data_IF_153730902186
#
_entry.id   IF_153730902186
#
_cell.length_a   1.000
_cell.length_b   1.000
_cell.length_c   1.000
_cell.angle_alpha   90.00
_cell.angle_beta   90.00
_cell.angle_gamma   90.00
#
_symmetry.space_group_name_H-M   'P 1'
#
loop_
_entity.id
_entity.type
_entity.pdbx_description
1 polymer ?
#
# COMPACT_ATOMS: atom_id res chain seq x y z
N UNK A 1 38.75 -56.70 16.23
CA UNK A 1 38.60 -57.60 15.12
C UNK A 1 36.75 -57.67 15.12
N UNK A 2 36.77 -56.99 13.78
CA UNK A 2 35.44 -57.61 13.17
C UNK A 2 35.14 -56.19 11.62
N UNK A 3 35.98 -57.45 10.63
CA UNK A 3 35.78 -56.38 8.88
C UNK A 3 34.43 -57.02 8.82
N UNK A 4 33.59 -56.19 7.49
CA UNK A 4 33.58 -56.30 6.76
C UNK A 4 32.61 -54.90 6.08
N UNK A 5 33.33 -55.01 5.03
CA UNK A 5 33.29 -55.05 3.31
C UNK A 5 31.87 -53.91 2.83
N UNK A 6 32.56 -53.52 1.78
CA UNK A 6 32.29 -52.55 1.03
C UNK A 6 30.98 -53.61 -0.63
N UNK A 7 29.99 -52.94 -1.25
CA UNK A 7 29.84 -53.11 -2.31
C UNK A 7 28.98 -51.82 -2.92
N UNK A 8 29.39 -50.89 -3.58
CA UNK A 8 29.10 -50.99 -5.15
C UNK A 8 27.77 -50.84 -5.75
N UNK A 9 27.01 -50.47 -6.23
CA UNK A 9 27.15 -49.79 -8.06
C UNK A 9 25.77 -48.88 -8.36
N UNK A 10 26.24 -48.20 -9.44
CA UNK A 10 25.16 -47.80 -11.11
C UNK A 10 24.42 -47.04 -10.62
N UNK A 11 23.71 -46.48 -12.11
CA UNK A 11 23.79 -46.15 -12.65
C UNK A 11 23.45 -44.71 -13.80
N UNK A 12 23.59 -43.88 -14.27
CA UNK A 12 22.98 -43.06 -15.93
C UNK A 12 22.00 -42.09 -15.10
N UNK A 13 21.87 -40.58 -15.46
CA UNK A 13 21.45 -40.45 -17.27
C UNK A 13 22.33 -39.08 -17.88
N UNK A 14 22.17 -39.19 -19.14
CA UNK A 14 22.28 -37.83 -19.95
C UNK A 14 21.08 -37.31 -20.29
N UNK A 15 21.21 -35.70 -20.12
CA UNK A 15 20.53 -34.77 -21.12
C UNK A 15 21.24 -33.73 -22.08
N UNK A 16 21.92 -33.75 -22.97
CA UNK A 16 22.16 -32.70 -23.99
C UNK A 16 20.97 -31.66 -24.16
N UNK A 17 21.03 -30.68 -24.13
CA UNK A 17 20.11 -29.41 -24.78
C UNK A 17 20.46 -28.98 -25.87
N UNK A 18 20.12 -28.57 -26.81
CA UNK A 18 20.50 -27.74 -28.50
C UNK A 18 20.79 -26.11 -28.43
N UNK A 19 21.40 -25.75 -28.18
CA UNK A 19 21.39 -24.17 -29.23
C UNK A 19 20.94 -24.05 -29.78
N UNK A 20 19.67 -22.92 -29.77
CA UNK A 20 19.05 -22.55 -30.83
C UNK A 20 18.75 -20.98 -31.10
N UNK A 21 19.79 -20.19 -31.38
CA UNK A 21 19.75 -19.16 -31.85
C UNK A 21 18.52 -18.50 -32.79
N UNK A 22 17.49 -17.25 -33.11
CA UNK A 22 16.92 -16.54 -33.65
C UNK A 22 16.83 -15.51 -33.21
N UNK A 23 17.50 -14.49 -34.15
CA UNK A 23 17.49 -13.22 -34.40
C UNK A 23 16.21 -12.54 -34.27
N UNK A 24 16.10 -11.28 -33.91
CA UNK A 24 15.35 -10.02 -34.75
C UNK A 24 13.52 -10.42 -34.52
N UNK A 25 13.26 -9.80 -33.67
CA UNK A 25 12.24 -8.61 -33.96
C UNK A 25 11.99 -7.47 -32.84
N UNK A 26 12.39 -6.29 -32.96
CA UNK A 26 12.48 -5.60 -31.65
C UNK A 26 11.23 -4.35 -31.83
N UNK A 27 10.67 -4.42 -30.61
CA UNK A 27 9.57 -3.13 -30.60
C UNK A 27 10.37 -2.12 -30.15
N UNK A 28 9.88 -0.98 -30.34
CA UNK A 28 10.15 0.69 -29.68
C UNK A 28 10.94 0.49 -28.02
N UNK A 29 12.25 1.85 -28.33
CA UNK A 29 13.00 1.94 -27.28
C UNK A 29 12.08 2.87 -26.29
N UNK A 30 12.46 2.11 -25.02
CA UNK A 30 11.92 3.26 -23.73
C UNK A 30 12.55 4.30 -23.15
N UNK A 31 12.87 5.62 -24.50
CA UNK A 31 13.45 6.58 -24.56
C UNK A 31 12.45 7.91 -24.20
N UNK A 32 11.03 7.11 -23.88
CA UNK A 32 9.97 8.31 -24.03
C UNK A 32 9.69 8.42 -22.41
N UNK A 33 10.23 7.86 -21.57
CA UNK A 33 9.80 8.51 -19.37
C UNK A 33 10.40 9.21 -19.35
N UNK A 34 11.98 9.48 -19.80
CA UNK A 34 12.77 10.33 -19.34
C UNK A 34 13.40 11.56 -19.67
N UNK A 35 12.88 11.82 -20.35
CA UNK A 35 12.92 13.06 -21.63
C UNK A 35 11.32 14.22 -21.17
N UNK A 36 10.84 13.55 -20.26
CA UNK A 36 9.58 14.31 -19.67
C UNK A 36 9.97 15.05 -18.36
N UNK A 37 11.35 14.84 -17.59
CA UNK A 37 11.45 15.60 -16.54
C UNK A 37 12.63 16.63 -16.57
N UNK A 38 12.71 16.90 -18.47
CA UNK A 38 13.75 17.79 -18.54
C UNK A 38 13.25 19.00 -19.16
N UNK A 39 12.30 19.48 -19.44
CA UNK A 39 11.48 20.55 -19.89
C UNK A 39 10.04 21.46 -19.60
N UNK A 40 10.83 21.97 -18.01
CA UNK A 40 10.34 22.76 -17.32
C UNK A 40 10.89 23.83 -17.40
N UNK A 41 12.05 24.68 -18.02
CA UNK A 41 12.09 25.43 -17.45
C UNK A 41 12.12 26.52 -18.76
N UNK A 42 11.44 27.03 -18.98
CA UNK A 42 10.60 28.68 -19.77
C UNK A 42 9.51 29.35 -18.92
N UNK A 43 10.13 30.09 -18.04
CA UNK A 43 9.54 31.24 -17.33
C UNK A 43 8.27 31.74 -18.41
N UNK A 44 7.03 31.71 -18.14
CA UNK A 44 6.01 32.46 -18.42
C UNK A 44 5.71 32.94 -16.59
N UNK A 45 5.39 34.26 -15.99
CA UNK A 45 4.94 34.51 -15.15
C UNK A 45 3.71 34.95 -15.38
N UNK A 46 2.36 33.75 -15.02
CA UNK A 46 0.89 33.91 -15.29
C UNK A 46 1.09 34.23 -14.07
N UNK A 47 0.48 35.26 -13.15
CA UNK A 47 -0.10 34.83 -11.87
C UNK A 47 -1.39 34.69 -11.66
N UNK A 48 -1.93 33.47 -12.44
CA UNK A 48 -3.40 33.09 -12.31
C UNK A 48 -3.55 32.53 -11.02
N UNK A 49 -3.89 33.55 -9.96
CA UNK A 49 -4.27 32.59 -8.89
C UNK A 49 -5.14 31.46 -9.03
N UNK A 50 -4.42 30.21 -9.65
CA UNK A 50 -5.17 29.04 -9.44
C UNK A 50 -5.21 28.77 -7.74
N UNK A 51 -6.89 28.76 -8.11
CA UNK A 51 -7.32 28.07 -7.22
C UNK A 51 -6.48 26.31 -6.65
N UNK A 52 -5.65 26.25 -5.33
CA UNK A 52 -5.17 24.86 -5.69
C UNK A 52 -5.84 23.94 -5.89
N UNK A 53 -5.72 23.12 -7.00
CA UNK A 53 -6.82 22.09 -7.05
C UNK A 53 -7.56 20.88 -6.09
N UNK A 54 -8.57 21.28 -5.65
CA UNK A 54 -9.02 20.37 -4.48
C UNK A 54 -8.89 19.05 -4.77
N UNK A 55 -8.20 17.87 -4.05
CA UNK A 55 -8.79 16.86 -3.82
C UNK A 55 -10.13 15.99 -4.10
N UNK A 56 -10.85 15.07 -4.97
CA UNK A 56 -11.96 14.52 -4.77
C UNK A 56 -12.20 13.20 -5.23
N UNK A 57 -12.97 12.44 -4.57
CA UNK A 57 -13.25 11.03 -5.17
C UNK A 57 -15.07 11.32 -4.95
N UNK A 58 -15.89 10.33 -5.83
CA UNK A 58 -16.67 9.66 -6.01
C UNK A 58 -17.03 8.96 -5.19
N UNK A 59 -15.83 8.21 -4.31
CA UNK A 59 -16.41 6.94 -3.60
C UNK A 59 -17.08 8.03 -2.14
N UNK A 60 -16.81 9.38 -1.78
CA UNK A 60 -17.07 9.90 -0.66
C UNK A 60 -18.84 9.66 -0.68
N UNK A 61 -19.15 9.45 0.58
CA UNK A 61 -20.59 9.56 0.90
C UNK A 61 -21.23 7.84 0.80
N UNK A 62 -20.06 7.22 0.53
CA UNK A 62 -20.59 6.07 -0.03
C UNK A 62 -20.82 4.78 0.85
N UNK A 63 -19.68 5.15 1.66
CA UNK A 63 -19.60 3.82 2.97
C UNK A 63 -20.40 3.94 3.88
N UNK A 64 -20.64 2.70 4.39
CA UNK A 64 -21.75 2.05 5.15
C UNK A 64 -20.66 2.01 6.29
N UNK A 65 -21.70 1.77 7.56
CA UNK A 65 -21.38 1.66 8.97
C UNK A 65 -20.70 0.54 9.10
N UNK A 66 -21.66 -0.26 8.78
CA UNK A 66 -21.41 -1.68 9.65
C UNK A 66 -20.48 -2.76 8.27
N UNK A 67 -20.06 -3.03 7.14
CA UNK A 67 -19.58 -3.34 6.35
C UNK A 67 -18.60 -2.56 5.38
N UNK A 68 -17.44 -3.44 5.11
CA UNK A 68 -16.66 -2.84 4.10
C UNK A 68 -17.33 -3.11 2.94
N UNK A 69 -17.21 -2.27 1.58
CA UNK A 69 -18.00 -2.28 0.49
C UNK A 69 -17.06 -2.53 -0.39
N UNK A 70 -16.92 -3.86 -1.33
CA UNK A 70 -16.15 -3.98 -2.36
C UNK A 70 -16.05 -2.33 -3.56
N UNK A 71 -15.06 -1.79 -3.38
CA UNK A 71 -15.11 -0.62 -4.88
C UNK A 71 -14.28 -1.33 -6.01
N UNK A 72 -13.65 -2.22 -6.14
CA UNK A 72 -13.30 -2.96 -7.28
C UNK A 72 -12.81 -4.33 -7.08
N UNK A 73 -12.59 -5.18 -7.97
CA UNK A 73 -12.22 -6.82 -7.80
C UNK A 73 -11.21 -6.75 -6.42
N UNK A 74 -10.09 -5.80 -6.68
CA UNK A 74 -9.19 -5.65 -5.81
C UNK A 74 -9.00 -4.82 -4.25
N UNK A 75 -10.40 -4.28 -4.69
CA UNK A 75 -10.19 -3.00 -3.80
C UNK A 75 -11.42 -3.14 -2.53
N UNK A 76 -11.78 -2.97 -1.28
CA UNK A 76 -12.88 -2.62 -0.96
C UNK A 76 -12.50 -0.83 -0.10
N UNK A 77 -14.24 -0.34 0.24
CA UNK A 77 -13.91 0.95 0.81
C UNK A 77 -13.79 0.04 2.25
N UNK A 78 -13.27 1.06 3.36
CA UNK A 78 -13.24 0.62 4.96
C UNK A 78 -14.69 1.39 5.23
N UNK A 79 -15.36 0.59 6.28
CA UNK A 79 -16.57 1.06 6.65
C UNK A 79 -16.73 2.49 7.26
N UNK A 80 -17.59 2.80 7.09
CA UNK A 80 -17.70 4.73 7.63
C UNK A 80 -16.66 5.41 8.99
N UNK A 81 -16.78 4.08 10.00
CA UNK A 81 -16.08 4.33 11.04
C UNK A 81 -14.43 4.80 11.38
N UNK A 82 -14.14 3.82 10.02
CA UNK A 82 -12.34 4.36 9.43
C UNK A 82 -12.37 5.48 9.89
N UNK A 83 -12.94 6.21 8.24
CA UNK A 83 -13.06 7.67 8.10
C UNK A 83 -13.30 8.70 9.28
N UNK A 84 -14.14 8.54 10.24
CA UNK A 84 -14.20 9.24 11.00
C UNK A 84 -13.27 8.47 12.22
N UNK A 85 -12.78 8.08 12.51
CA UNK A 85 -11.46 7.76 13.16
C UNK A 85 -10.30 8.62 12.82
N UNK A 86 -10.08 8.78 11.78
CA UNK A 86 -9.25 9.60 11.00
C UNK A 86 -9.38 10.95 11.17
N UNK A 87 -10.98 11.32 11.28
CA UNK A 87 -11.18 13.07 11.48
C UNK A 87 -10.78 13.55 13.12
N UNK A 88 -11.36 12.62 13.59
CA UNK A 88 -11.48 12.59 15.52
C UNK A 88 -10.32 12.62 15.69
N UNK A 89 -9.06 11.40 15.13
CA UNK A 89 -7.96 11.03 15.60
C UNK A 89 -6.38 11.40 15.04
N UNK A 90 -6.44 11.55 13.62
CA UNK A 90 -5.34 12.26 13.19
C UNK A 90 -5.18 13.90 13.63
N UNK A 91 -4.22 14.51 13.94
CA UNK A 91 -4.50 16.12 14.47
C UNK A 91 -4.44 16.86 12.93
N UNK A 92 -5.42 17.70 12.93
CA UNK A 92 -5.79 18.85 11.95
C UNK A 92 -3.90 18.95 11.80
N UNK A 93 -3.04 19.34 10.46
CA UNK A 93 -2.11 20.15 10.29
C UNK A 93 -2.20 20.70 8.83
N UNK A 94 -1.97 22.05 8.47
CA UNK A 94 -1.72 22.93 7.39
C UNK A 94 -0.54 22.85 7.29
N UNK A 95 -0.58 22.54 5.77
CA UNK A 95 0.50 22.02 4.92
C UNK A 95 1.40 20.93 5.48
N UNK A 96 0.47 19.75 6.15
CA UNK A 96 0.83 18.85 5.92
C UNK A 96 1.71 17.46 4.93
N UNK A 97 2.36 16.63 5.86
CA UNK A 97 2.64 15.57 4.74
C UNK A 97 2.12 14.70 5.47
N UNK A 98 1.61 13.53 4.44
CA UNK A 98 0.47 12.46 4.70
C UNK A 98 1.03 11.14 4.25
N UNK A 99 1.25 10.18 4.71
CA UNK A 99 1.15 8.47 4.06
C UNK A 99 0.11 8.06 4.34
N UNK A 100 -0.99 7.53 3.23
CA UNK A 100 -2.00 6.87 2.88
C UNK A 100 -1.99 5.65 2.31
N UNK A 101 -1.86 4.57 3.20
CA UNK A 101 -2.01 3.25 3.18
C UNK A 101 -2.79 2.34 2.42
N UNK A 102 -2.77 1.73 1.57
CA UNK A 102 -4.22 1.01 1.22
C UNK A 102 -5.53 2.04 0.92
N UNK A 103 -4.94 3.27 0.10
CA UNK A 103 -5.52 4.47 -0.61
C UNK A 103 -7.17 4.28 -1.12
N UNK A 104 -7.14 3.09 -2.47
CA UNK A 104 -8.22 2.80 -2.86
C UNK A 104 -8.62 3.35 -3.34
N UNK A 105 -9.89 3.51 -3.34
CA UNK A 105 -10.73 4.32 -3.86
C UNK A 105 -10.34 6.42 -3.73
N UNK A 106 -9.47 6.53 -2.82
CA UNK A 106 -9.33 7.98 -2.60
C UNK A 106 -9.37 8.36 -1.32
N UNK A 107 -10.48 8.17 -0.82
CA UNK A 107 -11.73 8.31 0.41
C UNK A 107 -10.75 8.73 1.47
N UNK A 108 -9.80 7.41 1.82
CA UNK A 108 -8.98 8.55 2.95
C UNK A 108 -7.66 9.49 2.68
N UNK A 109 -7.70 9.63 1.71
CA UNK A 109 -6.74 10.62 1.02
C UNK A 109 -7.42 12.21 1.09
N UNK A 110 -8.64 11.87 0.81
CA UNK A 110 -9.86 12.93 0.64
C UNK A 110 -10.02 13.75 2.00
N UNK A 111 -10.42 12.56 3.08
CA UNK A 111 -10.13 13.29 4.40
C UNK A 111 -8.62 13.69 4.85
N UNK A 112 -7.96 13.12 4.91
CA UNK A 112 -6.19 13.65 4.99
C UNK A 112 -6.31 15.18 4.42
N UNK A 113 -6.69 15.17 3.21
CA UNK A 113 -6.21 16.57 2.38
C UNK A 113 -7.60 17.45 2.76
N UNK A 114 -8.65 17.19 3.25
CA UNK A 114 -9.96 17.95 4.26
C UNK A 114 -8.98 18.50 5.19
N UNK A 115 -8.31 17.78 5.60
CA UNK A 115 -7.71 17.83 7.22
C UNK A 115 -6.68 18.79 7.19
N UNK A 116 -6.12 19.05 6.00
CA UNK A 116 -4.76 19.91 6.15
C UNK A 116 -4.15 19.34 5.75
N UNK A 117 -3.57 18.34 5.19
CA UNK A 117 -2.42 17.41 4.89
C UNK A 117 -2.39 17.74 3.12
N UNK A 118 -1.77 19.06 2.52
CA UNK A 118 -1.60 18.60 1.27
C UNK A 118 -1.00 18.34 0.19
N UNK A 119 0.03 17.31 1.20
CA UNK A 119 1.39 16.88 0.28
C UNK A 119 0.79 15.14 0.79
N UNK A 120 0.34 14.41 -0.24
CA UNK A 120 0.01 12.96 0.09
C UNK A 120 0.61 12.25 -0.53
N UNK A 121 1.61 10.88 0.32
CA UNK A 121 1.71 9.93 -0.93
C UNK A 121 1.01 8.41 -1.00
N UNK A 122 0.03 8.27 -1.04
CA UNK A 122 -1.40 7.18 -1.61
C UNK A 122 -0.85 6.09 -2.04
N UNK A 123 -0.79 5.20 -1.33
CA UNK A 123 -0.13 3.43 -1.94
C UNK A 123 -1.35 2.69 -1.87
N UNK A 124 -1.50 2.23 -3.03
CA UNK A 124 -2.10 1.11 -3.11
C UNK A 124 -1.49 0.01 -4.42
N UNK A 125 -2.08 -1.37 -3.73
CA UNK A 125 -1.37 -2.20 -4.42
C UNK A 125 -1.74 -2.29 -5.90
N UNK A 126 -2.80 -1.63 -6.31
CA UNK A 126 -4.15 -1.86 -7.06
C UNK A 126 -4.37 -0.50 -7.46
N UNK A 127 -4.34 0.06 -8.58
CA UNK A 127 -4.89 0.94 -9.23
C UNK A 127 -6.23 1.49 -9.66
N UNK A 128 -7.11 0.17 -10.00
CA UNK A 128 -7.85 0.30 -10.69
C UNK A 128 -9.33 1.10 -9.82
N UNK A 129 -9.46 1.24 -8.49
CA UNK A 129 -10.42 1.58 -7.16
C UNK A 129 -9.81 3.11 -8.08
N UNK A 130 -8.60 3.63 -7.60
CA UNK A 130 -8.30 5.30 -7.90
C UNK A 130 -8.91 5.69 -9.18
N UNK A 131 -8.28 5.23 -10.42
CA UNK A 131 -8.60 5.73 -12.16
C UNK A 131 -10.25 5.26 -11.80
N UNK A 132 -11.28 4.91 -11.28
CA UNK A 132 -12.65 4.88 -11.31
C UNK A 132 -13.32 5.83 -10.46
N UNK A 133 -12.54 6.08 -9.25
CA UNK A 133 -13.27 6.83 -8.66
C UNK A 133 -12.79 8.65 -8.10
N UNK A 134 -11.09 8.67 -8.36
CA UNK A 134 -11.05 9.78 -8.06
C UNK A 134 -10.99 11.38 -9.39
N UNK A 135 -11.82 12.03 -8.88
CA UNK A 135 -12.60 12.97 -10.13
C UNK A 135 -11.41 13.77 -10.06
N UNK A 136 -10.54 14.43 -9.17
CA UNK A 136 -9.51 15.59 -8.92
C UNK A 136 -8.41 15.37 -7.68
N UNK A 137 -7.22 15.41 -8.32
CA UNK A 137 -5.70 15.22 -7.41
C UNK A 137 -5.05 16.10 -8.10
N UNK A 138 -4.58 17.41 -7.00
CA UNK A 138 -3.88 17.83 -7.06
C UNK A 138 -1.97 17.07 -7.06
N UNK A 139 -1.35 18.25 -7.86
CA UNK A 139 0.22 17.17 -7.82
C UNK A 139 0.82 16.87 -6.75
N UNK A 140 0.21 17.61 -5.95
CA UNK A 140 1.55 17.67 -4.25
C UNK A 140 0.56 16.13 -3.85
N UNK A 141 -0.23 15.27 -4.61
CA UNK A 141 -1.28 14.02 -3.93
C UNK A 141 -0.66 12.88 -5.27
N UNK A 142 0.29 12.24 -4.54
CA UNK A 142 0.72 11.14 -5.68
C UNK A 142 0.78 9.74 -5.51
N UNK A 143 0.36 8.84 -6.46
CA UNK A 143 -0.43 7.88 -6.33
C UNK A 143 0.75 6.51 -6.60
N UNK A 144 0.71 5.50 -6.10
CA UNK A 144 2.14 4.93 -6.12
C UNK A 144 1.29 3.41 -6.24
N UNK A 145 1.16 2.41 -7.11
CA UNK A 145 0.95 1.40 -7.43
C UNK A 145 1.64 0.31 -6.72
N UNK A 146 1.73 0.20 -5.10
CA UNK A 146 3.02 -0.68 -4.93
C UNK A 146 2.21 -1.50 -3.75
N UNK A 147 2.56 -2.71 -3.00
CA UNK A 147 2.42 -3.10 -1.92
C UNK A 147 2.86 -2.05 -0.98
N UNK A 148 2.54 -2.18 0.35
CA UNK A 148 3.22 -0.76 1.59
C UNK A 148 4.76 -1.44 1.90
N UNK A 149 5.37 -2.59 2.03
CA UNK A 149 6.49 -2.83 1.49
C UNK A 149 7.59 -2.37 0.44
N UNK A 150 6.78 -2.62 -0.96
CA UNK A 150 7.48 -2.59 -2.04
C UNK A 150 7.65 -0.79 -2.16
N UNK A 151 6.97 0.01 -1.47
CA UNK A 151 6.51 1.21 -1.07
C UNK A 151 8.16 2.04 0.08
N UNK A 152 8.09 1.13 0.72
CA UNK A 152 9.05 1.81 1.80
C UNK A 152 10.26 0.95 1.44
N UNK A 153 10.49 0.15 0.62
CA UNK A 153 11.69 -0.40 0.05
C UNK A 153 12.16 0.58 -1.23
N UNK A 154 11.20 1.16 -1.72
CA UNK A 154 11.12 2.30 -2.93
C UNK A 154 11.65 3.83 -2.03
N UNK A 155 11.07 4.41 -1.40
CA UNK A 155 11.45 5.44 -0.22
C UNK A 155 12.85 5.10 1.09
N UNK A 156 13.36 6.34 1.24
CA UNK A 156 14.55 6.04 2.01
C UNK A 156 13.69 6.74 3.21
N UNK A 157 14.00 6.55 4.54
CA UNK A 157 13.60 7.49 5.45
C UNK A 157 14.23 8.78 5.83
N UNK A 158 15.49 8.64 4.96
CA UNK A 158 16.27 9.79 5.21
C UNK A 158 15.88 11.00 3.90
N UNK A 159 15.21 10.79 3.11
CA UNK A 159 14.14 11.31 2.27
C UNK A 159 12.32 11.96 2.58
N UNK A 160 12.50 11.21 3.09
CA UNK A 160 10.43 11.45 3.51
C UNK A 160 10.45 11.20 4.69
N UNK A 161 9.99 11.69 5.15
CA UNK A 161 9.32 11.62 6.72
C UNK A 161 7.74 12.19 6.59
N UNK A 162 6.43 11.47 7.60
CA UNK A 162 5.47 11.82 7.36
C UNK A 162 5.20 12.77 8.78
N UNK A 163 3.80 13.57 9.10
CA UNK A 163 3.25 14.09 9.72
C UNK A 163 2.01 13.17 10.16
N UNK A 164 1.43 12.37 9.32
CA UNK A 164 0.45 11.33 9.43
C UNK A 164 0.79 10.17 8.70
N UNK A 165 0.67 9.18 9.50
CA UNK A 165 0.31 8.02 8.35
C UNK A 165 -0.68 7.34 8.67
N UNK A 166 -1.22 6.69 7.64
CA UNK A 166 -3.08 6.12 8.03
C UNK A 166 -2.60 5.10 7.41
N UNK A 167 -3.22 3.78 7.74
CA UNK A 167 -3.33 1.97 7.04
C UNK A 167 -5.32 1.99 7.46
N UNK A 168 -5.34 1.56 6.13
CA UNK A 168 -6.71 1.48 5.53
C UNK A 168 -6.98 0.15 5.74
N UNK A 169 -6.05 -0.65 6.14
CA UNK A 169 -6.29 -2.02 6.27
C UNK A 169 -5.00 -2.97 7.66
N UNK A 170 -5.56 -3.83 7.63
CA UNK A 170 -5.38 -4.75 9.18
C UNK A 170 -3.42 -4.79 9.22
N UNK A 171 -3.08 -4.86 10.07
CA UNK A 171 -1.51 -4.97 10.52
C UNK A 171 -1.06 -5.20 11.62
N UNK A 172 0.09 -5.93 11.44
CA UNK A 172 0.53 -6.65 13.41
C UNK A 172 1.29 -5.24 13.85
N UNK A 173 0.71 -5.24 15.11
CA UNK A 173 1.21 -3.99 15.91
C UNK A 173 2.67 -3.80 15.87
N UNK A 174 3.44 -5.03 15.71
CA UNK A 174 5.03 -4.89 15.60
C UNK A 174 5.40 -4.18 14.51
N UNK A 175 4.93 -3.78 13.26
CA UNK A 175 5.22 -3.61 11.77
C UNK A 175 5.00 -1.86 12.32
N UNK A 176 3.20 -2.33 12.69
CA UNK A 176 3.34 -0.15 12.32
C UNK A 176 4.28 0.00 13.68
N UNK A 177 4.32 -0.23 14.68
CA UNK A 177 5.87 0.44 16.25
C UNK A 177 6.66 0.53 15.11
N UNK A 178 7.41 -0.02 13.88
CA UNK A 178 8.67 0.01 13.46
C UNK A 178 8.54 1.30 12.30
N UNK A 179 7.17 1.07 11.77
CA UNK A 179 6.70 2.18 10.22
C UNK A 179 6.94 3.59 11.43
N UNK A 180 6.08 3.46 12.40
CA UNK A 180 5.95 4.98 13.41
C UNK A 180 7.36 5.36 13.63
N UNK A 181 8.16 4.52 14.20
CA UNK A 181 9.90 5.11 14.47
C UNK A 181 10.54 5.46 13.80
N UNK A 182 10.33 4.41 12.28
CA UNK A 182 11.00 4.87 11.17
C UNK A 182 10.67 6.25 10.24
N UNK A 183 9.40 6.04 9.86
CA UNK A 183 8.87 7.57 9.21
C UNK A 183 7.95 8.86 9.45
N UNK A 184 7.81 8.69 11.00
CA UNK A 184 7.31 9.54 10.85
C UNK A 184 8.21 10.86 11.72
N UNK A 185 7.82 12.19 11.33
CA UNK A 185 8.62 13.15 11.67
C UNK A 185 8.14 13.35 13.50
N UNK A 186 9.10 14.32 14.10
CA UNK A 186 8.89 14.62 15.72
C UNK A 186 7.09 15.23 15.50
N UNK A 187 6.50 14.23 16.53
CA UNK A 187 5.07 14.83 16.96
C UNK A 187 4.30 14.42 16.11
N UNK A 188 5.10 13.67 14.91
CA UNK A 188 3.69 12.95 14.03
C UNK A 188 3.16 11.51 14.56
N UNK A 189 1.96 11.52 13.81
CA UNK A 189 1.27 10.11 13.91
C UNK A 189 0.91 8.90 13.19
N UNK A 190 1.00 7.81 13.64
CA UNK A 190 0.37 6.89 12.98
C UNK A 190 -1.25 6.07 13.26
N UNK A 191 -2.28 5.85 12.52
CA UNK A 191 -3.09 5.39 12.46
C UNK A 191 -3.82 4.03 11.85
N UNK A 192 -3.48 2.89 12.79
CA UNK A 192 -3.59 1.60 11.72
C UNK A 192 -4.35 0.39 12.55
N UNK A 193 -5.73 0.00 11.90
CA UNK A 193 -6.24 -1.17 12.64
C UNK A 193 -5.28 -2.33 12.54
N UNK A 194 -4.99 -2.46 14.07
CA UNK A 194 -4.07 -3.67 14.33
C UNK A 194 -4.84 -4.69 14.80
N UNK A 195 -4.47 -6.19 14.27
CA UNK A 195 -4.66 -7.30 14.84
C UNK A 195 -4.12 -7.09 16.53
N UNK A 196 -5.33 -7.61 17.43
CA UNK A 196 -4.74 -7.56 18.98
C UNK A 196 -3.97 -9.15 19.61
N UNK A 197 -3.78 -10.32 18.49
CA UNK A 197 -2.88 -11.49 18.47
C UNK A 197 -2.22 -11.54 16.97
N UNK A 198 -1.24 -12.16 16.83
CA UNK A 198 -0.93 -12.89 15.12
C UNK A 198 -1.72 -13.29 14.59
N UNK A 199 -2.94 -13.46 14.81
CA UNK A 199 -4.25 -14.06 14.02
C UNK A 199 -4.31 -12.93 13.59
N UNK A 200 -4.71 -12.78 12.12
CA UNK A 200 -5.33 -11.65 11.13
C UNK A 200 -6.38 -11.73 11.28
N UNK A 201 -7.25 -12.69 11.76
CA UNK A 201 -8.82 -13.23 12.08
C UNK A 201 -8.79 -13.10 13.29
N UNK A 202 -8.46 -12.47 13.96
CA UNK A 202 -8.61 -12.06 15.52
C UNK A 202 -9.46 -10.86 15.80
N UNK A 203 -9.35 -9.77 16.65
CA UNK A 203 -10.03 -9.02 17.21
C UNK A 203 -9.29 -7.74 17.11
N UNK A 204 -9.63 -7.15 16.07
CA UNK A 204 -8.91 -5.51 15.43
C UNK A 204 -9.22 -4.78 16.45
N UNK A 205 -8.07 -3.60 16.90
CA UNK A 205 -8.32 -2.79 17.68
C UNK A 205 -7.54 -1.59 16.70
N UNK A 206 -7.95 -0.20 16.72
CA UNK A 206 -7.29 1.32 15.92
C UNK A 206 -6.30 1.24 17.48
N UNK A 207 -5.20 1.47 16.54
CA UNK A 207 -3.87 1.97 17.29
C UNK A 207 -3.29 3.68 16.83
N UNK A 208 -3.62 4.70 17.97
CA UNK A 208 -2.67 5.69 17.18
C UNK A 208 -1.47 5.76 17.87
N UNK A 209 -0.26 5.66 17.33
CA UNK A 209 1.01 5.40 17.53
C UNK A 209 1.87 6.72 17.62
N UNK A 210 2.51 7.05 18.18
CA UNK A 210 3.62 8.44 17.96
C UNK A 210 4.81 7.87 17.16
N UNK A 211 5.40 9.09 16.95
CA UNK A 211 6.72 8.69 16.83
C UNK A 211 8.08 8.12 17.48
N UNK A 212 7.58 8.18 18.80
CA UNK A 212 8.13 6.43 19.41
C UNK A 212 8.15 5.31 19.55
N UNK A 213 6.82 5.16 18.69
CA UNK A 213 6.32 4.07 18.87
C UNK A 213 5.08 3.90 19.99
N UNK A 214 4.91 4.81 20.80
CA UNK A 214 3.88 4.32 22.07
C UNK A 214 2.44 4.78 21.80
N UNK A 215 1.93 3.58 21.85
CA UNK A 215 0.13 3.86 22.04
C UNK A 215 -0.11 4.87 22.60
N UNK A 216 -0.40 5.93 21.98
CA UNK A 216 -1.04 7.31 22.20
C UNK A 216 -2.86 7.46 22.23
N UNK A 217 -3.65 6.44 21.89
CA UNK A 217 -4.53 6.23 21.58
C UNK A 217 -5.32 4.40 21.16
N UNK A 218 -5.80 3.98 21.94
CA UNK A 218 -6.51 2.45 21.67
C UNK A 218 -7.79 2.71 21.55
N UNK A 219 -8.58 2.32 20.27
CA UNK A 219 -10.24 2.20 19.97
C UNK A 219 -10.75 1.20 21.60
N UNK A 220 -12.07 1.78 22.02
CA UNK A 220 -12.62 1.14 22.82
C UNK A 220 -14.48 1.10 22.88
N UNK A 221 -14.98 0.19 22.39
CA UNK A 221 -14.73 -1.19 22.55
C UNK A 221 -13.35 -1.26 21.30
N UNK A 222 -13.33 -2.79 20.86
CA UNK A 222 -12.73 -3.03 19.79
C UNK A 222 -13.58 -3.23 18.64
N UNK A 223 -12.88 -2.65 17.42
CA UNK A 223 -13.66 -2.57 16.01
C UNK A 223 -13.99 -3.69 16.00
N UNK A 224 -15.31 -3.12 15.03
CA UNK A 224 -15.78 -4.35 14.40
C UNK A 224 -16.64 -5.23 15.80
N UNK A 225 -17.91 -4.85 15.76
CA UNK A 225 -18.81 -6.05 16.09
C UNK A 225 -19.09 -6.93 14.89
N UNK A 226 -18.13 -7.84 14.96
CA UNK A 226 -18.62 -9.41 14.32
C UNK A 226 -18.06 -9.27 12.77
N UNK A 227 -17.60 -8.42 11.86
CA UNK A 227 -17.82 -7.88 10.81
C UNK A 227 -17.46 -7.66 9.99
N UNK A 228 -16.24 -6.39 11.03
CA UNK A 228 -15.76 -5.92 9.83
C UNK A 228 -14.02 -6.89 9.82
N UNK A 229 -14.30 -7.29 8.83
CA UNK A 229 -12.69 -7.71 8.41
C UNK A 229 -12.04 -6.88 7.43
N UNK A 230 -11.19 -6.25 8.39
CA UNK A 230 -10.31 -5.32 6.99
C UNK A 230 -9.63 -6.15 5.99
N UNK A 231 -9.23 -5.77 4.59
CA UNK A 231 -8.44 -6.99 4.13
C UNK A 231 -6.99 -7.10 4.96
N UNK A 232 -6.72 -8.22 4.99
CA UNK A 232 -5.88 -8.67 5.39
C UNK A 232 -4.23 -8.07 4.76
N UNK A 233 -2.93 -7.81 5.34
CA UNK A 233 -1.98 -7.18 4.49
C UNK A 233 -1.64 -8.76 3.43
N UNK A 234 -1.85 -7.88 2.54
CA UNK A 234 -1.68 -9.39 1.15
C UNK A 234 -0.19 -10.15 1.29
N UNK A 235 1.05 -9.04 2.26
CA UNK A 235 2.11 -10.30 2.23
C UNK A 235 2.02 -10.63 3.46
N UNK A 236 1.31 -11.33 3.86
CA UNK A 236 1.12 -12.40 5.10
C UNK A 236 0.76 -13.76 4.02
N UNK A 237 1.67 -14.69 5.29
CA UNK A 237 2.15 -15.93 4.42
C UNK A 237 0.85 -16.90 4.92
N UNK A 238 -0.31 -16.66 5.34
CA UNK A 238 -1.13 -17.44 6.11
C UNK A 238 -2.34 -16.73 5.57
N UNK A 239 -3.64 -17.20 5.13
CA UNK A 239 -4.98 -17.00 4.91
C UNK A 239 -6.00 -17.99 5.14
N UNK A 240 -6.72 -17.54 6.42
CA UNK A 240 -8.17 -18.27 6.34
C UNK A 240 -9.53 -17.81 6.89
N UNK A 241 -10.28 -18.00 5.54
CA UNK A 241 -11.55 -16.83 5.89
C UNK A 241 -12.30 -16.48 4.67
N UNK A 242 -12.97 -15.91 4.74
CA UNK A 242 -14.19 -15.38 3.15
C UNK A 242 -12.82 -14.37 2.50
N UNK A 243 -11.70 -13.84 2.59
CA UNK A 243 -11.45 -13.54 2.15
C UNK A 243 -10.23 -14.37 1.42
N UNK A 244 -9.75 -15.60 1.88
CA UNK A 244 -9.12 -16.34 0.94
C UNK A 244 -9.64 -16.89 -0.17
N UNK A 245 -10.25 -17.29 -0.81
CA UNK A 245 -10.79 -16.93 -2.17
C UNK A 245 -10.52 -16.31 -2.89
N UNK A 246 -10.53 -14.85 -2.45
CA UNK A 246 -10.14 -13.82 -2.76
C UNK A 246 -8.60 -13.16 -3.18
N UNK A 247 -8.24 -14.13 -1.99
CA UNK A 247 -6.51 -13.63 -1.40
C UNK A 247 -5.17 -14.59 -3.05
N UNK A 248 -6.29 -16.19 -3.33
CA UNK A 248 -5.10 -16.55 -4.38
C UNK A 248 -5.31 -15.26 -5.42
N UNK A 249 -5.80 -14.38 -5.68
CA UNK A 249 -5.47 -14.15 -6.86
C UNK A 249 -4.39 -13.31 -6.48
N UNK A 250 -4.17 -12.42 -5.07
CA UNK A 250 -2.71 -11.39 -4.99
C UNK A 250 -1.55 -12.55 -5.22
N UNK A 251 -1.48 -14.04 -5.07
CA UNK A 251 -0.30 -15.25 -5.46
C UNK A 251 -0.10 -14.97 -6.88
N UNK A 252 -1.28 -14.92 -7.84
CA UNK A 252 -1.17 -14.77 -8.98
C UNK A 252 -0.98 -13.06 -9.86
N UNK A 253 -1.09 -12.31 -8.81
CA UNK A 253 -1.11 -11.02 -9.50
C UNK A 253 0.72 -11.24 -9.56
N UNK A 254 0.76 -11.22 -7.97
CA UNK A 254 2.56 -11.48 -7.55
C UNK A 254 3.84 -12.06 -9.00
N UNK A 255 2.85 -12.84 -9.20
CA UNK A 255 3.69 -14.14 -9.82
C UNK A 255 3.70 -13.54 -11.18
N UNK A 256 2.61 -12.78 -11.47
CA UNK A 256 2.55 -12.04 -13.16
C UNK A 256 3.52 -10.89 -12.82
N UNK A 257 3.68 -10.30 -11.75
CA UNK A 257 4.47 -8.82 -12.11
C UNK A 257 5.90 -9.05 -11.89
N UNK A 258 6.15 -10.24 -11.17
CA UNK A 258 7.55 -10.91 -11.55
C UNK A 258 7.87 -11.24 -12.51
N UNK A 259 7.23 -11.69 -13.46
CA UNK A 259 7.23 -12.16 -15.07
C UNK A 259 7.53 -11.09 -15.87
N UNK A 260 6.19 -9.77 -15.48
CA UNK A 260 6.81 -8.39 -16.13
C UNK A 260 7.85 -7.77 -15.50
N UNK A 261 8.30 -7.82 -14.55
CA UNK A 261 9.65 -7.58 -14.52
C UNK A 261 10.54 -7.78 -15.22
N UNK A 262 11.07 -9.61 -14.73
CA UNK A 262 11.85 -10.30 -15.68
C UNK A 262 11.53 -10.23 -17.38
N UNK A 263 10.64 -10.02 -18.04
CA UNK A 263 10.91 -9.48 -19.22
C UNK A 263 10.95 -8.01 -19.71
N UNK A 264 11.61 -7.36 -18.71
CA UNK A 264 11.58 -5.62 -19.02
C UNK A 264 13.18 -5.76 -19.12
N UNK A 265 13.89 -6.96 -18.95
CA UNK A 265 15.24 -6.63 -18.34
C UNK A 265 15.85 -7.56 -19.42
N UNK A 266 15.32 -8.36 -20.40
CA UNK A 266 16.05 -9.17 -21.55
C UNK A 266 15.58 -8.64 -22.67
#
# INVERSE_FOLDING_TARGET
MVEHKTVNSWLFMLFGIVHRSQSLLAPASRRDFLDRIAYLSSSSVFTSSSAEASFRTSAYGKQEYTNSITASKDTNLSPAEAYDTIRDRVPLKKDGVALDLGAGAGLSTQVLYESGYTTIDAVDWSIAAWETSVLEQPNSVRFFELSDQEFFNYIRPTQRRYDAIVYNFAVNSEKAVAIAKTYLNDGGVLLAPCNDRRDYWYKQSYLLLNSNGDIVWKSQPEVGAWSVQFQPDVESKTCTGIWCGTFNGFEDQRKLRKLKINSSFL
#
